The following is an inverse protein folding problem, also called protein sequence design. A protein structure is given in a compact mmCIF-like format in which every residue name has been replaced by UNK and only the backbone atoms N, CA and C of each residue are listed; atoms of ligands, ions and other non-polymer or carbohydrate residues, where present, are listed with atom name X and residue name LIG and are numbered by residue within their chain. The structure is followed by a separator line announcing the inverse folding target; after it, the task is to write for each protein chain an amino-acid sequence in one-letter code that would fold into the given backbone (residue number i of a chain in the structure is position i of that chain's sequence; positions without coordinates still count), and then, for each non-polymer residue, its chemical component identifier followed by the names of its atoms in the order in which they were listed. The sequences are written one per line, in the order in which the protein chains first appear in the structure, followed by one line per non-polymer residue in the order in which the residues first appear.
data_IF_082937213837
#
_entry.id   IF_082937213837
#
_cell.length_a   1.000
_cell.length_b   1.000
_cell.length_c   1.000
_cell.angle_alpha   90.00
_cell.angle_beta   90.00
_cell.angle_gamma   90.00
#
_symmetry.space_group_name_H-M   'P 1'
#
loop_
_entity.id
_entity.type
_entity.pdbx_description
1 polymer ?
#
# COMPACT_ATOMS: atom_id res chain seq x y z
N UNK A 1 39.23 -1.75 -12.09
CA UNK A 1 38.27 -2.48 -10.58
C UNK A 1 36.82 -2.46 -11.47
N UNK A 2 36.75 -3.72 -11.43
CA UNK A 2 35.21 -3.93 -12.04
C UNK A 2 34.98 -4.28 -10.28
N UNK A 3 33.74 -4.06 -9.96
CA UNK A 3 32.83 -4.01 -8.52
C UNK A 3 31.60 -4.34 -9.24
N UNK A 4 31.40 -5.96 -9.03
CA UNK A 4 30.48 -6.67 -9.12
C UNK A 4 29.48 -6.15 -7.87
N UNK A 5 28.30 -5.76 -7.92
CA UNK A 5 27.42 -5.74 -7.18
C UNK A 5 26.75 -7.59 -7.03
N UNK A 6 26.55 -7.78 -5.65
CA UNK A 6 26.10 -9.21 -5.12
C UNK A 6 24.59 -8.81 -5.00
N UNK A 7 23.34 -8.99 -5.49
CA UNK A 7 22.25 -9.13 -4.79
C UNK A 7 21.83 -9.62 -3.97
N UNK A 8 21.53 -9.82 -2.54
CA UNK A 8 21.20 -10.12 -1.50
C UNK A 8 19.46 -10.31 -1.04
N UNK A 9 18.89 -11.18 -1.91
CA UNK A 9 17.21 -11.52 -1.86
C UNK A 9 17.28 -12.28 -0.03
N UNK A 10 17.00 -11.46 1.01
CA UNK A 10 16.72 -12.09 1.64
C UNK A 10 15.27 -12.71 2.14
N UNK A 11 14.60 -13.68 1.76
CA UNK A 11 13.55 -14.49 1.97
C UNK A 11 12.87 -14.55 3.55
N UNK A 12 12.51 -13.49 4.22
CA UNK A 12 12.59 -13.54 5.23
C UNK A 12 10.74 -14.43 5.47
N UNK A 13 10.64 -15.36 6.51
CA UNK A 13 9.56 -16.48 6.50
C UNK A 13 8.43 -15.63 7.64
N UNK A 14 7.66 -14.84 7.39
CA UNK A 14 6.53 -14.98 8.44
C UNK A 14 6.25 -15.80 9.35
N UNK A 15 6.06 -16.09 10.50
CA UNK A 15 5.53 -16.90 11.38
C UNK A 15 4.27 -15.75 11.56
N UNK A 16 3.04 -16.29 11.51
CA UNK A 16 1.94 -16.09 12.25
C UNK A 16 1.49 -16.62 13.48
N UNK A 17 1.39 -16.05 14.41
CA UNK A 17 0.93 -16.48 15.78
C UNK A 17 -0.73 -17.24 15.50
N UNK A 18 -1.20 -18.29 15.78
CA UNK A 18 -2.58 -18.68 16.05
C UNK A 18 -3.15 -18.16 17.67
N UNK A 19 -3.91 -17.46 17.32
CA UNK A 19 -4.50 -17.13 18.62
C UNK A 19 -5.96 -17.41 19.17
N UNK A 20 -6.08 -17.89 20.04
CA UNK A 20 -7.39 -18.63 20.49
C UNK A 20 -8.37 -17.71 20.75
N UNK A 21 -9.43 -17.65 20.48
CA UNK A 21 -11.08 -16.61 20.64
C UNK A 21 -11.54 -17.53 21.60
N UNK A 22 -12.04 -17.18 22.96
CA UNK A 22 -13.29 -17.99 24.26
C UNK A 22 -14.10 -16.96 23.94
N UNK A 23 -15.24 -17.54 23.19
CA UNK A 23 -16.60 -17.16 23.42
C UNK A 23 -17.81 -17.78 24.29
N UNK A 24 -17.67 -17.25 26.16
CA UNK A 24 -18.33 -17.75 27.08
C UNK A 24 -19.90 -17.20 27.11
N UNK A 25 -20.49 -18.31 27.23
CA UNK A 25 -22.19 -18.24 27.66
C UNK A 25 -22.84 -17.48 28.20
N UNK A 26 -21.60 -18.15 29.75
CA UNK A 26 -22.39 -17.23 31.35
C UNK A 26 -22.45 -15.82 31.59
N UNK A 27 -22.25 -15.54 30.10
CA UNK A 27 -22.48 -13.60 30.32
C UNK A 27 -23.53 -13.05 29.33
N UNK A 28 -24.72 -12.58 30.06
CA UNK A 28 -25.91 -12.07 29.05
C UNK A 28 -25.42 -10.75 27.68
N UNK A 29 -25.09 -11.39 27.03
CA UNK A 29 -24.73 -10.30 25.71
C UNK A 29 -25.58 -10.95 24.55
N UNK A 30 -26.59 -10.07 23.52
CA UNK A 30 -27.37 -9.79 22.81
C UNK A 30 -26.85 -10.22 21.44
N UNK A 31 -25.65 -9.34 21.83
CA UNK A 31 -24.55 -8.90 20.47
C UNK A 31 -23.46 -8.60 20.67
N UNK A 32 -22.38 -9.63 20.06
CA UNK A 32 -20.88 -9.06 20.67
C UNK A 32 -20.13 -8.91 18.60
N UNK A 33 -19.91 -7.87 18.82
CA UNK A 33 -19.00 -7.54 17.68
C UNK A 33 -17.38 -7.77 17.82
N UNK A 34 -16.50 -8.30 17.49
CA UNK A 34 -14.43 -8.44 17.41
C UNK A 34 -14.02 -8.55 16.18
N UNK A 35 -13.12 -7.73 16.42
CA UNK A 35 -12.25 -7.70 15.76
C UNK A 35 -11.03 -8.64 15.62
N UNK A 36 -10.63 -8.98 14.57
CA UNK A 36 -8.94 -10.69 14.72
C UNK A 36 -8.08 -10.46 13.42
N UNK A 37 -6.91 -10.80 13.61
CA UNK A 37 -6.34 -10.87 13.15
C UNK A 37 -5.92 -11.53 11.90
N UNK A 38 -5.46 -11.11 11.05
CA UNK A 38 -5.49 -12.27 10.10
C UNK A 38 -4.94 -13.37 10.01
N UNK A 39 -4.50 -14.76 9.86
CA UNK A 39 -4.21 -15.87 10.33
C UNK A 39 -5.65 -16.72 10.70
N UNK A 40 -4.85 -18.26 10.94
CA UNK A 40 -5.91 -19.55 11.57
C UNK A 40 -6.22 -19.23 12.80
N UNK A 41 -7.46 -18.72 13.82
CA UNK A 41 -7.44 -18.38 14.89
C UNK A 41 -8.63 -19.73 14.60
N UNK A 42 -8.58 -20.24 16.02
CA UNK A 42 -9.00 -21.15 17.21
C UNK A 42 -9.96 -20.93 17.80
N UNK A 43 -11.27 -20.94 17.51
CA UNK A 43 -12.55 -20.28 17.85
C UNK A 43 -13.22 -21.72 19.02
N UNK A 44 -13.29 -21.16 20.58
CA UNK A 44 -13.68 -22.13 21.80
C UNK A 44 -15.18 -21.49 22.02
N UNK A 45 -16.13 -22.56 22.00
CA UNK A 45 -17.14 -22.47 22.62
C UNK A 45 -17.62 -22.99 23.89
N UNK A 46 -17.73 -21.84 25.31
CA UNK A 46 -17.84 -22.62 26.31
C UNK A 46 -19.21 -22.65 26.67
N UNK A 47 -19.87 -24.00 26.66
CA UNK A 47 -21.59 -24.24 27.01
C UNK A 47 -21.48 -23.84 28.96
N UNK A 48 -22.50 -23.27 29.33
CA UNK A 48 -23.09 -23.08 30.44
C UNK A 48 -24.16 -24.30 30.54
N UNK A 49 -23.84 -25.20 32.07
CA UNK A 49 -24.75 -26.62 32.10
C UNK A 49 -26.67 -25.71 31.96
N UNK A 50 -26.85 -26.54 32.01
CA UNK A 50 -28.39 -26.20 32.49
C UNK A 50 -29.47 -25.53 30.72
N UNK A 51 -28.63 -25.43 29.85
CA UNK A 51 -28.98 -25.14 28.35
C UNK A 51 -28.32 -25.93 27.47
N UNK A 52 -29.12 -25.95 26.57
CA UNK A 52 -28.60 -26.59 24.86
C UNK A 52 -28.50 -25.47 24.37
N UNK A 53 -27.44 -25.43 23.34
CA UNK A 53 -26.95 -24.36 21.95
C UNK A 53 -27.00 -25.10 20.92
N UNK A 54 -27.71 -23.99 19.78
CA UNK A 54 -27.64 -25.44 18.41
C UNK A 54 -26.89 -23.68 17.80
N UNK A 55 -25.52 -23.65 16.90
CA UNK A 55 -24.71 -23.06 16.08
C UNK A 55 -25.04 -23.00 14.95
N UNK A 56 -25.38 -21.73 14.48
CA UNK A 56 -25.25 -21.36 12.79
C UNK A 56 -24.20 -20.88 12.72
N UNK A 57 -23.41 -20.63 11.70
CA UNK A 57 -21.88 -19.93 11.19
C UNK A 57 -22.48 -19.52 9.59
N UNK A 58 -22.44 -18.32 9.43
CA UNK A 58 -22.40 -18.03 8.46
C UNK A 58 -21.01 -16.92 7.36
N UNK A 59 -20.22 -17.21 6.11
CA UNK A 59 -19.22 -16.63 6.22
C UNK A 59 -19.25 -15.63 4.96
N UNK A 60 -18.91 -14.43 5.39
CA UNK A 60 -18.83 -13.20 4.48
C UNK A 60 -18.05 -12.95 3.82
N UNK A 61 -17.80 -13.27 2.46
CA UNK A 61 -15.96 -12.71 1.57
C UNK A 61 -16.52 -11.68 1.03
N UNK A 62 -15.86 -11.01 0.56
CA UNK A 62 -15.61 -9.54 0.03
C UNK A 62 -16.52 -8.64 0.67
N UNK A 63 -17.11 -7.71 1.60
CA UNK A 63 -17.64 -6.43 1.61
C UNK A 63 -17.37 -5.01 0.54
N UNK A 64 -16.42 -5.65 -0.66
CA UNK A 64 -16.37 -4.67 -2.35
C UNK A 64 -16.34 -6.13 -2.93
N UNK A 65 -17.68 -6.86 -3.70
CA UNK A 65 -17.46 -7.25 -4.80
C UNK A 65 -17.02 -8.93 -4.90
N UNK A 66 -18.11 -9.68 -5.61
CA UNK A 66 -18.21 -10.97 -6.31
C UNK A 66 -18.19 -12.33 -5.51
N UNK A 67 -19.37 -12.96 -5.67
CA UNK A 67 -18.91 -14.16 -4.74
C UNK A 67 -17.32 -15.40 -5.12
N UNK A 68 -17.12 -16.03 -4.46
CA UNK A 68 -17.20 -17.64 -4.65
C UNK A 68 -16.88 -18.28 -3.52
N UNK A 69 -17.65 -19.64 -3.02
CA UNK A 69 -17.26 -19.97 -1.73
C UNK A 69 -16.94 -20.93 -2.17
N UNK A 70 -16.01 -21.65 -0.88
CA UNK A 70 -15.10 -23.23 -1.31
C UNK A 70 -16.09 -23.71 0.08
N UNK A 71 -17.39 -24.55 -0.08
CA UNK A 71 -18.15 -25.50 0.38
C UNK A 71 -17.03 -26.61 1.25
N UNK A 72 -17.52 -26.08 3.19
CA UNK A 72 -16.79 -26.70 4.19
C UNK A 72 -17.84 -27.67 4.53
N UNK A 73 -17.93 -28.78 3.15
CA UNK A 73 -19.36 -29.97 3.73
C UNK A 73 -20.17 -29.52 4.78
N UNK A 74 -21.57 -29.13 4.33
CA UNK A 74 -22.82 -30.03 4.92
C UNK A 74 -23.28 -29.68 6.08
N UNK A 75 -23.76 -28.49 6.11
CA UNK A 75 -25.34 -28.82 6.59
C UNK A 75 -25.82 -27.10 6.54
N UNK A 76 -26.55 -26.54 5.91
CA UNK A 76 -27.69 -25.47 6.23
C UNK A 76 -28.64 -26.34 7.60
N UNK A 77 -28.55 -25.94 8.43
CA UNK A 77 -28.80 -26.31 9.93
C UNK A 77 -28.01 -26.05 11.11
N UNK A 78 -28.48 -25.47 12.53
CA UNK A 78 -27.82 -25.76 13.64
C UNK A 78 -27.15 -26.94 14.01
N UNK A 79 -26.35 -26.59 14.46
CA UNK A 79 -25.56 -28.11 14.81
C UNK A 79 -25.83 -27.91 16.77
N UNK A 80 -26.80 -29.10 16.57
CA UNK A 80 -26.93 -28.92 17.75
C UNK A 80 -25.76 -29.22 19.20
N UNK A 81 -25.45 -28.77 19.62
CA UNK A 81 -24.60 -29.25 21.12
C UNK A 81 -25.09 -29.49 22.67
N UNK A 82 -24.96 -30.20 22.60
CA UNK A 82 -25.45 -30.96 24.02
C UNK A 82 -23.96 -31.31 25.02
N UNK A 83 -24.82 -30.90 26.21
CA UNK A 83 -23.50 -30.70 27.16
C UNK A 83 -22.49 -29.96 27.51
N UNK A 84 -21.48 -30.33 28.29
CA UNK A 84 -20.78 -29.42 29.13
C UNK A 84 -19.66 -30.02 28.12
N UNK A 85 -19.58 -29.69 26.62
CA UNK A 85 -18.67 -29.85 25.61
C UNK A 85 -18.18 -28.88 25.06
N UNK A 86 -16.68 -28.69 25.44
CA UNK A 86 -16.35 -27.09 24.29
C UNK A 86 -15.96 -27.66 22.93
N UNK A 87 -16.84 -26.83 22.39
CA UNK A 87 -17.13 -26.81 20.93
C UNK A 87 -15.64 -25.67 20.54
N UNK A 88 -14.73 -26.74 19.72
CA UNK A 88 -13.71 -26.29 19.02
C UNK A 88 -13.54 -26.10 17.36
N UNK A 89 -13.39 -24.60 16.59
CA UNK A 89 -12.97 -24.78 14.90
C UNK A 89 -12.02 -23.93 14.98
N UNK A 90 -11.36 -24.22 13.99
CA UNK A 90 -10.33 -23.09 13.62
C UNK A 90 -10.97 -22.40 11.85
N UNK A 91 -10.87 -21.49 12.16
CA UNK A 91 -11.49 -20.54 11.33
C UNK A 91 -10.12 -20.02 10.80
N UNK A 92 -9.97 -19.63 9.19
CA UNK A 92 -8.85 -18.72 8.55
C UNK A 92 -9.57 -17.48 8.10
N UNK A 93 -9.18 -16.41 9.24
CA UNK A 93 -9.16 -14.93 8.61
C UNK A 93 -8.40 -14.36 7.47
N UNK A 94 -8.96 -14.11 6.36
CA UNK A 94 -8.53 -13.04 5.23
C UNK A 94 -8.92 -11.68 5.58
N UNK A 95 -8.22 -10.21 4.99
CA UNK A 95 -8.58 -9.24 5.54
C UNK A 95 -9.45 -9.34 4.40
N UNK A 96 -10.44 -8.08 5.18
CA UNK A 96 -12.07 -7.64 5.20
C UNK A 96 -13.00 -8.95 4.72
N UNK A 97 -13.00 -10.36 5.98
CA UNK A 97 -13.66 -11.08 6.17
C UNK A 97 -14.37 -11.11 7.68
N UNK A 98 -15.90 -11.27 7.12
CA UNK A 98 -17.18 -11.00 8.38
C UNK A 98 -17.25 -12.55 8.66
N UNK A 99 -17.05 -12.93 9.75
CA UNK A 99 -17.97 -14.43 10.17
C UNK A 99 -18.97 -14.06 11.51
N UNK A 100 -20.40 -14.83 10.75
CA UNK A 100 -21.74 -14.64 11.81
C UNK A 100 -21.88 -15.64 12.37
N UNK A 101 -22.02 -15.51 13.90
CA UNK A 101 -22.80 -17.37 14.25
C UNK A 101 -23.44 -16.74 15.10
N UNK A 102 -24.60 -17.35 14.85
CA UNK A 102 -26.03 -17.30 15.28
C UNK A 102 -26.23 -18.58 16.23
N UNK A 103 -26.53 -18.67 18.03
CA UNK A 103 -26.12 -19.53 18.55
C UNK A 103 -27.92 -19.71 19.09
N UNK A 104 -28.74 -20.20 19.02
CA UNK A 104 -30.22 -20.45 19.44
C UNK A 104 -29.32 -20.98 21.08
N UNK A 105 -30.28 -20.83 21.96
CA UNK A 105 -29.79 -21.06 23.41
C UNK A 105 -31.63 -21.27 23.66
N UNK A 106 -31.26 -22.98 24.32
CA UNK A 106 -32.69 -23.24 24.41
C UNK A 106 -32.55 -23.70 25.82
N UNK A 107 -33.34 -23.11 26.83
CA UNK A 107 -33.25 -23.56 28.60
C UNK A 107 -33.97 -24.86 28.62
N UNK A 108 -32.89 -25.93 29.85
CA UNK A 108 -34.06 -27.08 29.33
C UNK A 108 -34.90 -26.99 30.51
N UNK A 109 -34.79 -26.26 31.36
CA UNK A 109 -36.11 -25.60 32.50
C UNK A 109 -37.50 -25.80 32.12
N UNK A 110 -37.42 -24.74 31.04
CA UNK A 110 -39.23 -24.21 30.57
C UNK A 110 -38.88 -23.91 29.29
N UNK A 111 -37.64 -24.65 28.30
CA UNK A 111 -38.48 -24.60 26.92
C UNK A 111 -37.97 -23.28 26.26
N UNK A 112 -38.00 -22.52 27.03
CA UNK A 112 -37.95 -20.68 26.20
C UNK A 112 -36.41 -20.96 25.19
N UNK A 113 -36.87 -20.10 24.64
CA UNK A 113 -35.16 -19.74 23.52
C UNK A 113 -34.93 -18.59 23.21
N UNK A 114 -33.39 -18.15 23.39
CA UNK A 114 -33.11 -17.04 23.00
C UNK A 114 -32.27 -17.27 21.93
N UNK A 115 -31.88 -16.12 21.41
CA UNK A 115 -30.68 -16.22 19.48
C UNK A 115 -30.03 -14.84 20.07
N UNK A 116 -28.63 -15.39 20.09
CA UNK A 116 -27.35 -14.59 20.83
C UNK A 116 -26.33 -14.42 19.09
N UNK A 117 -26.25 -13.21 18.44
CA UNK A 117 -25.25 -13.57 17.53
C UNK A 117 -23.83 -12.79 17.71
N UNK A 118 -22.81 -13.31 17.15
CA UNK A 118 -21.27 -13.05 17.70
C UNK A 118 -21.02 -12.69 16.24
N UNK A 119 -20.14 -11.92 15.73
CA UNK A 119 -19.63 -11.02 14.89
C UNK A 119 -17.92 -10.84 14.59
N UNK A 120 -17.73 -12.10 14.18
CA UNK A 120 -15.93 -11.73 14.02
C UNK A 120 -15.66 -11.11 12.65
N UNK A 121 -14.97 -9.98 13.04
CA UNK A 121 -14.56 -9.56 11.64
C UNK A 121 -12.88 -9.21 11.24
N UNK A 122 -12.39 -9.40 10.56
CA UNK A 122 -10.95 -9.01 9.99
C UNK A 122 -10.43 -7.85 8.99
N UNK A 123 -10.05 -7.23 9.63
CA UNK A 123 -10.05 -5.62 8.01
C UNK A 123 -8.53 -5.94 7.77
N UNK A 124 -8.52 -5.62 6.66
CA UNK A 124 -7.40 -5.34 5.87
C UNK A 124 -6.42 -3.75 6.72
N UNK A 125 -4.97 -4.13 7.30
CA UNK A 125 -4.14 -3.18 8.17
C UNK A 125 -3.41 -2.29 7.06
N UNK A 126 -3.90 -2.80 5.08
CA UNK A 126 -3.13 -1.84 4.18
C UNK A 126 -3.96 -0.06 4.22
N UNK A 127 -3.64 0.85 4.43
CA UNK A 127 -3.75 2.18 4.37
C UNK A 127 -3.40 2.79 2.98
N UNK A 128 -3.24 3.71 2.83
CA UNK A 128 -3.38 5.25 1.89
C UNK A 128 -2.55 5.69 3.51
N UNK A 129 -1.21 6.18 2.41
CA UNK A 129 -0.60 7.40 3.28
C UNK A 129 -0.42 8.30 2.17
N UNK A 130 -0.32 9.69 2.48
CA UNK A 130 0.37 10.77 1.46
C UNK A 130 1.79 11.14 2.60
N UNK A 131 2.59 11.58 2.03
CA UNK A 131 3.78 11.70 1.85
C UNK A 131 4.40 13.23 1.08
N UNK A 132 4.56 14.17 1.75
CA UNK A 132 5.40 14.90 0.95
C UNK A 132 6.99 15.17 0.86
N UNK A 133 7.77 15.38 0.14
CA UNK A 133 9.11 15.48 -0.13
C UNK A 133 9.36 15.68 -1.32
N UNK A 134 10.81 15.42 -1.46
CA UNK A 134 11.67 15.61 -2.99
C UNK A 134 12.17 14.24 -3.57
N UNK A 135 12.30 14.33 -4.94
CA UNK A 135 12.08 13.13 -6.00
C UNK A 135 13.30 13.96 -6.66
N UNK A 136 14.49 12.73 -6.29
CA UNK A 136 15.93 13.14 -7.57
C UNK A 136 15.82 12.56 -8.47
N UNK A 137 15.40 13.17 -9.66
CA UNK A 137 15.33 12.65 -11.05
C UNK A 137 16.39 12.51 -11.54
N UNK A 138 16.91 11.12 -11.95
CA UNK A 138 18.16 11.08 -12.76
C UNK A 138 18.20 11.30 -14.08
N UNK A 139 18.99 12.15 -15.03
CA UNK A 139 18.46 12.59 -15.89
C UNK A 139 19.41 11.35 -17.06
N UNK A 140 19.23 11.08 -18.25
CA UNK A 140 19.83 10.35 -19.01
C UNK A 140 19.67 11.67 -20.54
N UNK A 141 21.17 11.21 -20.70
CA UNK A 141 21.02 12.47 -22.48
C UNK A 141 20.67 13.57 -22.17
N UNK A 142 20.68 14.50 -21.65
CA UNK A 142 20.22 16.07 -21.63
C UNK A 142 21.68 16.74 -21.64
N UNK A 143 21.69 16.78 -23.02
CA UNK A 143 23.17 17.79 -23.37
C UNK A 143 22.21 19.03 -23.77
N UNK A 144 22.66 20.33 -23.37
CA UNK A 144 22.06 21.64 -23.80
C UNK A 144 23.22 21.75 -24.87
N UNK A 145 22.39 22.97 -25.79
CA UNK A 145 23.11 23.70 -26.55
C UNK A 145 23.12 25.10 -26.65
N UNK A 146 24.12 25.61 -26.84
CA UNK A 146 24.12 27.41 -27.35
C UNK A 146 24.26 27.87 -28.51
N UNK A 147 23.92 29.02 -28.76
CA UNK A 147 25.01 29.78 -29.79
C UNK A 147 25.94 30.10 -29.21
N UNK A 148 27.13 30.49 -29.83
CA UNK A 148 27.96 31.32 -29.36
C UNK A 148 28.91 31.72 -30.71
N UNK A 149 28.95 32.99 -30.93
CA UNK A 149 29.72 34.27 -31.64
C UNK A 149 30.92 33.72 -31.88
N UNK A 150 31.89 33.75 -32.61
CA UNK A 150 32.98 33.45 -32.75
C UNK A 150 33.40 34.28 -34.05
N UNK A 151 33.89 35.07 -34.39
CA UNK A 151 34.42 35.93 -35.36
C UNK A 151 33.77 35.97 -36.40
N UNK A 152 32.41 36.43 -36.23
CA UNK A 152 31.43 37.08 -36.62
C UNK A 152 30.65 36.18 -37.30
N UNK A 153 30.73 34.64 -37.18
CA UNK A 153 30.14 33.14 -37.34
C UNK A 153 29.39 32.98 -35.51
N UNK A 154 27.93 32.90 -36.06
CA UNK A 154 27.70 32.41 -34.78
C UNK A 154 26.92 30.89 -34.95
N UNK A 155 27.81 29.82 -34.41
CA UNK A 155 27.40 28.62 -34.31
C UNK A 155 27.09 27.54 -33.11
N UNK A 156 26.18 26.56 -33.27
CA UNK A 156 25.39 25.77 -32.05
C UNK A 156 26.13 25.20 -31.87
N UNK A 157 26.81 25.35 -30.65
CA UNK A 157 27.90 24.14 -29.69
C UNK A 157 27.42 23.95 -28.83
N UNK A 158 27.79 22.63 -28.31
CA UNK A 158 27.21 21.77 -27.21
C UNK A 158 27.66 23.41 -25.69
N UNK A 159 26.77 23.51 -24.88
CA UNK A 159 27.20 24.04 -23.72
C UNK A 159 28.15 23.05 -22.67
N UNK A 160 28.47 22.48 -22.83
CA UNK A 160 29.64 21.56 -21.40
C UNK A 160 28.53 21.27 -20.80
N UNK A 161 26.81 21.81 -20.22
CA UNK A 161 26.44 21.86 -18.60
C UNK A 161 26.04 20.65 -19.31
N UNK A 162 25.75 19.55 -18.48
CA UNK A 162 25.15 18.61 -18.70
C UNK A 162 24.48 18.44 -17.19
N UNK A 163 23.23 18.75 -17.31
CA UNK A 163 22.13 18.69 -15.79
C UNK A 163 21.90 17.33 -15.12
N UNK A 164 22.74 16.40 -14.79
CA UNK A 164 22.30 15.39 -14.60
C UNK A 164 21.39 14.60 -13.30
N UNK A 165 20.92 15.68 -12.73
CA UNK A 165 20.19 15.21 -11.76
C UNK A 165 18.95 16.60 -11.65
N UNK A 166 17.65 16.53 -11.13
CA UNK A 166 16.71 17.38 -10.94
C UNK A 166 15.77 17.08 -9.80
N UNK A 167 15.85 17.52 -8.72
CA UNK A 167 15.23 17.93 -7.78
C UNK A 167 13.62 18.62 -7.64
N UNK A 168 12.69 17.47 -7.77
CA UNK A 168 11.06 17.92 -8.05
C UNK A 168 10.71 17.64 -6.37
N UNK A 169 10.15 18.77 -5.80
CA UNK A 169 9.48 18.33 -4.49
C UNK A 169 7.74 18.01 -5.19
N UNK A 170 7.18 16.93 -4.35
CA UNK A 170 6.14 16.06 -4.82
C UNK A 170 5.39 15.91 -3.46
N UNK A 171 4.15 15.80 -3.90
CA UNK A 171 2.64 14.91 -2.98
C UNK A 171 2.75 13.09 -3.57
N UNK A 172 3.36 12.14 -2.71
CA UNK A 172 3.03 10.47 -2.77
C UNK A 172 1.81 10.53 -2.27
N UNK A 173 1.42 8.91 -2.83
CA UNK A 173 0.51 8.30 -2.34
C UNK A 173 1.16 6.63 -2.17
N UNK A 174 1.25 6.27 -1.13
CA UNK A 174 1.92 5.12 -1.37
C UNK A 174 0.49 3.90 -0.34
N UNK A 175 0.32 2.80 -1.06
CA UNK A 175 -1.12 2.11 -0.52
C UNK A 175 0.40 0.74 0.39
N UNK A 176 0.33 0.76 1.61
CA UNK A 176 1.03 -0.03 2.33
C UNK A 176 0.45 -0.46 3.75
N UNK A 177 0.79 -1.21 4.52
CA UNK A 177 0.31 -2.08 5.95
C UNK A 177 1.06 -1.05 6.58
N UNK A 178 1.22 0.24 6.92
CA UNK A 178 1.44 1.15 7.88
C UNK A 178 1.34 0.60 9.57
N UNK A 179 2.08 0.55 10.25
CA UNK A 179 1.62 0.02 12.09
C UNK A 179 3.02 -1.04 12.62
N UNK A 180 3.72 -1.52 11.10
CA UNK A 180 5.50 -2.13 11.69
C UNK A 180 6.19 -1.21 11.69
N UNK A 181 7.49 -1.64 11.98
CA UNK A 181 9.14 -0.68 11.89
C UNK A 181 9.24 -0.50 10.38
N UNK A 182 9.08 -1.50 9.45
CA UNK A 182 8.64 -1.61 7.78
C UNK A 182 7.58 -1.61 7.05
N UNK A 183 7.45 -0.60 6.38
CA UNK A 183 6.04 -0.61 5.47
C UNK A 183 6.47 -1.01 3.83
N UNK A 184 5.97 -2.06 2.99
CA UNK A 184 6.57 -1.84 1.67
C UNK A 184 5.42 -1.65 0.88
N UNK A 185 5.12 -1.35 -0.38
CA UNK A 185 4.04 -0.69 -0.90
C UNK A 185 4.39 0.05 -2.14
N UNK A 186 3.18 -0.35 -3.35
CA UNK A 186 3.18 0.93 -4.36
C UNK A 186 3.08 2.10 -4.21
N UNK A 187 3.40 2.79 -5.04
CA UNK A 187 3.63 4.26 -4.60
C UNK A 187 3.03 4.95 -5.97
N UNK A 188 2.81 6.20 -5.91
CA UNK A 188 2.01 7.29 -7.07
C UNK A 188 2.27 8.40 -6.69
N UNK A 189 2.55 9.53 -7.55
CA UNK A 189 2.46 11.26 -7.56
C UNK A 189 3.00 11.82 -8.44
N UNK A 190 2.65 13.48 -7.90
CA UNK A 190 2.57 14.54 -8.63
C UNK A 190 3.50 15.54 -8.32
N UNK A 191 4.62 15.84 -8.79
CA UNK A 191 5.94 16.93 -8.89
C UNK A 191 5.18 17.80 -8.84
N UNK A 192 5.57 19.62 -7.76
CA UNK A 192 5.02 20.67 -7.69
C UNK A 192 6.12 21.37 -8.66
N UNK A 193 5.83 21.53 -9.77
CA UNK A 193 6.62 22.28 -10.87
C UNK A 193 5.52 23.07 -11.67
N UNK A 194 4.94 24.28 -11.02
CA UNK A 194 4.12 24.94 -12.05
C UNK A 194 4.09 25.00 -13.55
N UNK A 195 5.09 25.08 -14.28
CA UNK A 195 5.40 24.89 -15.29
C UNK A 195 5.63 23.37 -16.10
N UNK A 196 5.63 22.28 -15.34
CA UNK A 196 5.85 21.02 -15.56
C UNK A 196 5.46 20.19 -15.27
N UNK A 197 4.09 19.58 -15.12
CA UNK A 197 3.66 18.55 -14.30
C UNK A 197 4.66 17.30 -14.65
N UNK A 198 5.80 16.58 -13.33
CA UNK A 198 6.10 15.80 -12.84
C UNK A 198 5.11 14.42 -12.75
N UNK A 199 5.10 13.14 -13.13
CA UNK A 199 4.43 11.85 -12.40
C UNK A 199 5.21 10.85 -12.07
N UNK A 200 4.89 10.34 -10.91
CA UNK A 200 6.56 9.34 -10.43
C UNK A 200 5.13 8.41 -10.11
N UNK A 201 6.07 6.70 -10.28
CA UNK A 201 5.24 5.72 -9.99
C UNK A 201 6.01 4.63 -9.26
N UNK A 202 6.41 4.21 -8.66
CA UNK A 202 7.43 3.27 -8.29
C UNK A 202 7.02 2.13 -7.28
N UNK A 203 7.71 1.94 -6.38
CA UNK A 203 8.18 0.86 -5.02
C UNK A 203 8.34 2.14 -3.64
N UNK A 204 7.60 1.99 -2.96
CA UNK A 204 8.46 2.23 -1.64
C UNK A 204 8.28 2.03 -0.17
N UNK A 205 9.50 2.00 0.35
CA UNK A 205 9.45 1.38 1.66
C UNK A 205 9.32 2.49 3.27
N UNK A 206 8.50 2.44 3.45
CA UNK A 206 8.29 3.08 4.85
C UNK A 206 9.22 2.54 6.00
N UNK A 207 10.22 3.54 7.07
CA UNK A 207 11.06 3.22 7.89
C UNK A 207 10.22 4.23 9.01
N UNK A 208 10.41 3.02 10.15
CA UNK A 208 9.71 3.80 11.41
C UNK A 208 8.55 4.73 11.59
N UNK A 209 7.45 4.51 10.65
CA UNK A 209 6.37 4.82 10.50
C UNK A 209 6.32 6.24 10.52
N UNK A 210 7.53 7.03 9.83
CA UNK A 210 7.96 8.49 9.68
C UNK A 210 8.55 8.84 8.60
N UNK A 211 9.17 8.10 7.89
CA UNK A 211 10.13 8.22 6.87
C UNK A 211 9.49 7.83 5.79
N UNK A 212 9.77 7.81 4.21
CA UNK A 212 9.82 6.80 3.09
C UNK A 212 10.57 7.24 2.26
N UNK A 213 11.21 6.21 2.07
CA UNK A 213 12.22 6.00 0.29
C UNK A 213 11.18 5.10 -0.47
N UNK A 214 11.75 6.15 -1.79
CA UNK A 214 11.11 5.16 -2.64
C UNK A 214 11.57 5.48 -4.21
N UNK A 215 11.61 4.79 -4.89
CA UNK A 215 12.57 4.46 -6.43
C UNK A 215 11.89 3.67 -7.30
N UNK A 216 11.55 4.59 -8.44
CA UNK A 216 10.85 4.09 -9.32
C UNK A 216 11.28 4.64 -10.62
N UNK A 217 10.02 5.27 -11.41
CA UNK A 217 10.18 5.97 -13.17
C UNK A 217 9.59 7.09 -12.83
N UNK A 218 10.30 8.46 -13.15
CA UNK A 218 9.33 9.29 -13.13
C UNK A 218 8.76 9.94 -14.61
N UNK A 219 7.81 10.44 -15.18
CA UNK A 219 7.57 11.38 -16.50
C UNK A 219 7.61 12.43 -16.21
N UNK A 220 8.89 12.97 -16.75
CA UNK A 220 8.87 14.50 -16.65
C UNK A 220 9.77 14.97 -17.73
N UNK A 221 9.60 16.06 -17.75
CA UNK A 221 9.49 17.16 -18.99
C UNK A 221 11.20 17.61 -19.05
N UNK A 222 12.00 17.96 -20.66
CA UNK A 222 13.50 18.13 -20.49
C UNK A 222 13.40 18.43 -21.70
N UNK A 223 14.75 19.83 -21.53
CA UNK A 223 14.91 20.49 -22.59
C UNK A 223 15.78 19.35 -24.17
N UNK A 224 15.40 19.66 -25.41
CA UNK A 224 16.27 19.02 -26.34
C UNK A 224 16.43 19.95 -27.56
N UNK A 225 17.59 19.89 -28.01
CA UNK A 225 17.39 20.68 -29.56
C UNK A 225 16.78 20.33 -30.00
N UNK A 226 15.85 21.87 -30.88
CA UNK A 226 14.91 21.53 -31.50
C UNK A 226 15.02 21.28 -32.65
N UNK A 227 14.37 20.12 -33.15
CA UNK A 227 14.73 19.80 -34.96
C UNK A 227 15.06 20.36 -35.85
N UNK A 228 14.89 21.50 -35.52
CA UNK A 228 14.77 22.31 -36.80
C UNK A 228 16.63 23.06 -36.87
N UNK A 229 16.71 22.69 -35.79
CA UNK A 229 18.57 22.83 -35.67
C UNK A 229 19.70 21.59 -35.79
N UNK A 230 20.80 21.81 -36.18
CA UNK A 230 21.81 20.62 -36.10
C UNK A 230 23.04 21.57 -35.34
N UNK A 231 23.46 20.28 -34.21
CA UNK A 231 24.60 20.83 -34.05
C UNK A 231 26.00 21.20 -35.10
N UNK A 232 26.51 22.29 -35.04
CA UNK A 232 27.94 23.17 -35.59
C UNK A 232 26.83 23.85 -36.72
N UNK A 233 25.59 23.96 -36.91
CA UNK A 233 24.98 24.96 -37.58
C UNK A 233 25.32 26.55 -37.79
N UNK A 234 25.82 26.97 -38.71
CA UNK A 234 25.97 28.31 -38.65
C UNK A 234 24.77 29.35 -38.72
N UNK A 235 24.49 30.41 -37.91
CA UNK A 235 23.13 31.14 -37.79
C UNK A 235 23.57 32.70 -38.12
N UNK A 236 22.62 33.25 -38.70
CA UNK A 236 23.17 34.35 -39.30
C UNK A 236 22.70 35.66 -38.05
N UNK A 237 21.92 35.02 -36.66
CA UNK A 237 21.39 35.68 -35.34
C UNK A 237 21.94 34.53 -34.06
N UNK A 238 21.71 35.16 -33.04
CA UNK A 238 21.90 35.22 -31.79
C UNK A 238 20.65 34.31 -31.41
N UNK A 239 20.69 33.21 -31.06
CA UNK A 239 19.61 32.94 -30.93
C UNK A 239 19.00 32.45 -28.89
N UNK A 240 18.20 32.79 -28.30
CA UNK A 240 17.91 32.25 -27.06
C UNK A 240 17.86 31.17 -26.64
N UNK A 241 17.86 30.69 -25.03
CA UNK A 241 17.75 29.09 -24.82
C UNK A 241 16.18 28.99 -24.94
N UNK A 242 15.54 29.61 -25.34
CA UNK A 242 14.08 28.67 -25.22
C UNK A 242 13.62 28.44 -26.81
N UNK A 243 14.55 29.33 -27.91
CA UNK A 243 14.54 29.28 -29.14
C UNK A 243 15.16 27.72 -29.40
N UNK A 244 16.34 28.10 -29.09
CA UNK A 244 17.12 26.54 -29.79
C UNK A 244 16.47 25.46 -28.73
N UNK A 245 15.66 25.07 -27.73
CA UNK A 245 15.25 24.17 -27.10
C UNK A 245 13.79 23.53 -27.20
N UNK A 246 13.36 22.51 -27.67
CA UNK A 246 12.02 22.21 -27.42
C UNK A 246 11.44 21.71 -26.23
N UNK A 247 10.73 21.37 -25.20
CA UNK A 247 10.18 20.85 -24.06
C UNK A 247 9.81 19.29 -24.40
N UNK A 248 10.25 18.17 -23.96
CA UNK A 248 9.40 16.61 -24.57
C UNK A 248 9.65 15.89 -23.21
N UNK A 249 8.59 15.03 -23.12
CA UNK A 249 8.71 14.14 -21.53
C UNK A 249 9.43 12.88 -22.20
N UNK A 250 10.03 12.91 -20.69
CA UNK A 250 11.30 11.21 -20.94
C UNK A 250 10.81 10.72 -19.15
N UNK A 251 10.83 9.31 -19.58
CA UNK A 251 10.63 8.29 -18.40
C UNK A 251 12.34 8.21 -18.06
N UNK A 252 12.58 8.56 -16.52
CA UNK A 252 13.80 8.88 -16.01
C UNK A 252 13.71 7.82 -14.99
N UNK A 253 14.87 7.40 -14.43
CA UNK A 253 14.49 6.39 -12.64
C UNK A 253 14.84 8.32 -12.05
N UNK A 254 13.85 7.57 -10.85
CA UNK A 254 13.79 8.46 -9.82
C UNK A 254 14.59 7.76 -8.06
N UNK A 255 15.06 8.41 -6.92
CA UNK A 255 14.65 7.48 -5.74
C UNK A 255 14.63 9.44 -5.05
N UNK A 256 13.31 9.05 -4.17
CA UNK A 256 13.40 9.76 -3.06
C UNK A 256 13.03 9.66 -1.69
N UNK A 257 12.89 10.41 -0.87
CA UNK A 257 12.84 10.74 0.61
C UNK A 257 11.55 11.61 0.56
N UNK A 258 10.38 11.23 1.61
CA UNK A 258 9.21 11.84 1.85
C UNK A 258 9.26 11.65 3.09
N UNK A 259 8.51 12.55 4.06
CA UNK A 259 7.94 12.47 5.17
C UNK A 259 6.31 12.30 5.38
N UNK A 260 5.62 11.32 6.19
CA UNK A 260 4.21 11.07 6.18
C UNK A 260 2.96 12.24 6.57
N UNK A 261 2.37 12.68 6.06
CA UNK A 261 1.78 13.90 6.60
C UNK A 261 0.44 13.43 7.66
N UNK A 262 0.41 12.34 7.67
CA UNK A 262 -0.89 11.87 8.70
C UNK A 262 -0.49 11.55 10.34
N UNK A 263 1.00 11.72 10.18
CA UNK A 263 1.53 11.42 11.64
C UNK A 263 2.71 12.62 12.03
N UNK A 264 2.42 13.44 13.22
CA UNK A 264 3.48 14.33 13.13
C UNK A 264 4.71 13.67 13.75
N UNK A 265 5.55 13.85 12.90
CA UNK A 265 6.95 13.00 13.61
C UNK A 265 7.87 14.38 14.61
N UNK A 266 7.17 15.20 14.95
CA UNK A 266 7.75 15.92 16.38
C UNK A 266 6.94 15.93 17.95
N UNK A 267 5.80 14.79 17.87
CA UNK A 267 5.31 14.74 18.35
C UNK A 267 5.83 13.95 19.64
N UNK A 268 6.63 13.88 20.46
CA UNK A 268 6.99 13.08 21.72
C UNK A 268 6.09 12.64 22.19
N UNK A 269 5.99 10.80 22.09
CA UNK A 269 5.22 10.01 23.06
C UNK A 269 5.09 10.50 24.37
#
# INVERSE_FOLDING_TARGET
MKTTITSIFLLFTCFVVAQDIVIDFSQPILVQEQLVSRGEQTIQFKPEGGFTYAIKMTKETNLLGSLSIPDPSGAAGFVTVGGNSVYQTTLKFKDNTKYSFEVLVTDTSDGSTETLEFILMSQSDFSWATTIGFNAIFLSNNTLYRSLDSDGTISIVEDGGQKTMDLVPSVMFTYAKFGNDFAFGPTAGLGFDLDNISVFGGASLGIGQNFILTAGLALHKQDKLDAQFVPGQTLDNTLSFDDLHEGYYRINPFISLALRLDKNPFKSQ
#
